data_IF_972152153860
#
_entry.id   IF_972152153860
#
_cell.length_a   1.000
_cell.length_b   1.000
_cell.length_c   1.000
_cell.angle_alpha   90.00
_cell.angle_beta   90.00
_cell.angle_gamma   90.00
#
_symmetry.space_group_name_H-M   'P 1'
#
loop_
_entity.id
_entity.type
_entity.pdbx_description
1 polymer ?
#
# COMPACT_ATOMS: atom_id res chain seq x y z
N UNK A 1 9.52 -26.30 18.68
CA UNK A 1 8.87 -27.17 19.46
C UNK A 1 7.54 -26.71 17.33
N UNK A 2 7.38 -25.61 16.95
CA UNK A 2 6.28 -25.43 15.60
C UNK A 2 7.27 -25.97 14.81
N UNK A 3 9.00 -25.83 14.89
CA UNK A 3 9.55 -26.57 13.61
C UNK A 3 9.01 -27.99 13.31
N UNK A 4 9.30 -28.42 14.35
CA UNK A 4 8.65 -30.21 14.17
C UNK A 4 7.63 -30.37 13.47
N UNK A 5 6.57 -29.34 13.54
CA UNK A 5 5.31 -29.86 13.00
C UNK A 5 5.39 -29.40 11.27
N UNK A 6 5.76 -29.07 10.70
CA UNK A 6 6.19 -27.85 9.62
C UNK A 6 7.69 -28.06 8.51
N UNK A 7 8.58 -28.01 9.40
CA UNK A 7 10.04 -28.34 8.89
C UNK A 7 10.29 -29.73 8.13
N UNK A 8 9.19 -30.81 8.95
CA UNK A 8 9.21 -32.41 7.71
C UNK A 8 8.08 -32.41 7.21
N UNK A 9 7.16 -31.42 7.20
CA UNK A 9 5.76 -31.19 6.00
C UNK A 9 6.13 -32.10 4.88
N UNK A 10 5.96 -33.29 4.45
CA UNK A 10 5.94 -33.41 2.96
C UNK A 10 5.76 -32.60 2.04
N UNK A 11 6.33 -32.55 0.71
CA UNK A 11 6.67 -31.83 -0.43
C UNK A 11 4.71 -32.33 -1.14
N UNK A 12 4.30 -32.65 -0.60
CA UNK A 12 2.70 -33.47 -0.76
C UNK A 12 1.89 -32.10 0.14
N UNK A 13 2.55 -31.86 1.25
CA UNK A 13 1.45 -31.04 2.31
C UNK A 13 1.23 -29.27 2.14
N UNK A 14 2.56 -29.10 0.77
CA UNK A 14 2.62 -27.78 0.19
C UNK A 14 1.42 -27.55 -1.17
N UNK A 15 0.59 -26.63 -0.83
CA UNK A 15 -0.44 -26.22 -2.09
C UNK A 15 0.12 -24.64 -2.62
N UNK A 16 0.16 -24.52 -3.94
CA UNK A 16 0.35 -23.20 -4.11
C UNK A 16 -0.77 -22.32 -4.71
N UNK A 17 -0.36 -20.87 -3.67
CA UNK A 17 -1.62 -20.24 -3.68
C UNK A 17 -1.05 -18.93 -4.12
N UNK A 18 -1.67 -18.64 -5.42
CA UNK A 18 -1.36 -17.12 -5.91
C UNK A 18 -1.57 -16.07 -5.05
N UNK A 19 -0.76 -15.59 -4.40
CA UNK A 19 -1.15 -14.00 -4.18
C UNK A 19 -0.87 -12.90 -4.14
N UNK A 20 -1.85 -12.53 -5.34
CA UNK A 20 -2.54 -11.17 -5.48
C UNK A 20 -0.95 -10.77 -6.55
N UNK A 21 -1.00 -9.35 -7.03
CA UNK A 21 -0.59 -8.51 -7.85
C UNK A 21 0.71 -8.03 -7.09
N UNK A 22 2.15 -8.48 -7.00
CA UNK A 22 3.11 -7.41 -5.70
C UNK A 22 3.24 -6.44 -7.09
N UNK A 23 4.33 -5.55 -6.64
CA UNK A 23 4.64 -4.60 -6.84
C UNK A 23 6.08 -5.23 -8.10
N UNK A 24 6.17 -6.41 -8.34
CA UNK A 24 7.53 -7.09 -9.34
C UNK A 24 6.38 -7.69 -9.86
N UNK A 25 5.04 -8.02 -9.98
CA UNK A 25 4.37 -9.28 -10.94
C UNK A 25 3.63 -10.31 -9.99
N UNK A 26 2.59 -10.87 -10.27
CA UNK A 26 2.29 -11.48 -9.09
C UNK A 26 3.07 -13.28 -8.47
N UNK A 27 2.37 -12.50 -7.21
CA UNK A 27 3.82 -13.12 -6.02
C UNK A 27 3.16 -14.58 -5.65
N UNK A 28 3.44 -15.37 -5.84
CA UNK A 28 3.51 -17.49 -6.07
C UNK A 28 4.21 -18.00 -5.09
N UNK A 29 3.36 -18.06 -3.84
CA UNK A 29 3.85 -19.17 -2.59
C UNK A 29 3.58 -20.41 -2.55
N UNK A 30 4.47 -20.97 -2.23
CA UNK A 30 3.94 -22.64 -1.58
C UNK A 30 3.03 -22.33 -0.16
N UNK A 31 2.06 -22.61 0.73
CA UNK A 31 1.66 -22.56 1.72
C UNK A 31 1.43 -24.55 2.08
N UNK A 32 1.42 -24.28 3.45
CA UNK A 32 1.38 -25.35 3.81
C UNK A 32 0.86 -24.70 5.40
N UNK A 33 -0.25 -25.61 5.91
CA UNK A 33 -1.44 -25.13 7.09
C UNK A 33 -1.46 -26.07 7.71
N UNK A 34 -1.76 -26.21 8.88
CA UNK A 34 -2.47 -27.47 10.16
C UNK A 34 -2.92 -26.06 10.96
N UNK A 35 -3.74 -26.90 12.02
CA UNK A 35 -4.79 -27.05 13.18
C UNK A 35 -3.93 -27.61 14.11
N UNK A 36 -3.74 -26.36 15.23
CA UNK A 36 -3.62 -27.07 15.96
C UNK A 36 -4.29 -26.95 17.25
N UNK A 37 -4.34 -28.05 18.36
CA UNK A 37 -5.05 -28.51 19.04
C UNK A 37 -5.52 -27.09 20.25
N UNK A 38 -6.53 -27.16 20.89
CA UNK A 38 -6.94 -26.40 21.36
C UNK A 38 -6.42 -26.32 22.74
N UNK A 39 -6.01 -24.80 23.72
CA UNK A 39 -5.51 -25.08 24.94
C UNK A 39 -6.54 -25.18 25.79
N UNK A 40 -6.94 -26.15 26.63
CA UNK A 40 -8.28 -26.33 27.27
C UNK A 40 -8.17 -24.54 28.52
N UNK A 41 -7.17 -24.11 28.61
CA UNK A 41 -6.71 -22.76 29.57
C UNK A 41 -6.93 -21.48 28.84
N UNK A 42 -7.15 -21.76 27.30
CA UNK A 42 -7.11 -20.44 26.89
C UNK A 42 -8.81 -20.94 26.05
N UNK A 43 -9.03 -21.59 25.42
CA UNK A 43 -10.37 -21.83 24.54
C UNK A 43 -11.73 -21.90 25.35
N UNK A 44 -11.67 -23.07 26.86
CA UNK A 44 -12.49 -23.49 27.55
C UNK A 44 -12.95 -25.07 26.72
N UNK A 45 -14.43 -25.07 27.46
CA UNK A 45 -15.27 -26.28 27.21
C UNK A 45 -15.86 -26.08 25.52
N UNK A 46 -16.31 -24.77 24.95
CA UNK A 46 -16.78 -24.64 23.40
C UNK A 46 -16.02 -23.45 22.52
N UNK A 47 -14.67 -24.05 21.86
CA UNK A 47 -13.82 -23.29 21.43
C UNK A 47 -14.62 -22.81 20.64
N UNK A 48 -14.58 -21.23 20.77
CA UNK A 48 -15.34 -20.29 19.31
C UNK A 48 -14.22 -19.98 18.49
N UNK A 49 -13.50 -20.04 18.30
CA UNK A 49 -12.37 -20.05 17.61
C UNK A 49 -11.15 -21.31 17.44
N UNK A 50 -10.51 -21.19 16.24
CA UNK A 50 -9.60 -22.48 15.71
C UNK A 50 -8.19 -21.75 15.67
N UNK A 51 -6.99 -22.57 15.95
CA UNK A 51 -5.90 -22.35 16.01
C UNK A 51 -5.59 -22.61 15.27
N UNK A 52 -4.65 -22.00 14.33
CA UNK A 52 -3.69 -22.65 12.98
C UNK A 52 -2.31 -22.10 12.83
N UNK A 53 -1.12 -22.58 12.10
CA UNK A 53 -0.33 -22.44 11.84
C UNK A 53 -0.11 -22.27 10.51
N UNK A 54 0.30 -21.67 9.60
CA UNK A 54 0.61 -21.47 8.24
C UNK A 54 2.20 -21.63 7.90
N UNK A 55 2.90 -22.17 7.10
CA UNK A 55 4.18 -22.15 6.90
C UNK A 55 3.54 -21.49 5.48
N UNK A 56 4.81 -20.17 4.68
CA UNK A 56 5.14 -19.98 3.79
C UNK A 56 6.33 -20.33 3.36
N UNK A 57 6.69 -20.57 2.32
CA UNK A 57 8.42 -21.20 1.41
C UNK A 57 8.25 -20.36 -0.26
N UNK A 58 9.15 -19.88 -0.30
CA UNK A 58 9.12 -18.86 -1.47
C UNK A 58 9.93 -20.10 -2.52
N UNK A 59 9.27 -20.09 -4.07
CA UNK A 59 9.61 -20.93 -5.24
C UNK A 59 11.26 -20.94 -5.75
N UNK A 60 11.84 -19.60 -5.10
CA UNK A 60 12.68 -19.37 -5.62
C UNK A 60 14.19 -19.61 -4.52
N UNK A 61 13.72 -20.04 -3.47
CA UNK A 61 14.48 -20.30 -2.22
C UNK A 61 13.46 -21.31 -0.91
N UNK A 62 13.43 -22.25 -0.86
CA UNK A 62 12.76 -23.05 -0.83
C UNK A 62 13.01 -22.96 0.69
N UNK A 63 14.11 -22.97 1.19
CA UNK A 63 14.55 -23.58 2.73
C UNK A 63 14.24 -22.06 3.19
N UNK A 64 13.70 -20.71 2.64
CA UNK A 64 13.28 -19.60 3.41
C UNK A 64 11.50 -19.97 4.16
N UNK A 65 11.73 -20.36 5.11
CA UNK A 65 10.01 -20.54 5.44
C UNK A 65 9.82 -19.75 6.43
N UNK A 66 8.88 -19.06 6.18
CA UNK A 66 8.06 -17.99 7.37
C UNK A 66 7.05 -18.57 8.12
N UNK A 67 6.60 -18.79 8.95
CA UNK A 67 5.80 -19.29 10.09
C UNK A 67 4.79 -17.90 10.51
N UNK A 68 3.83 -18.31 10.60
CA UNK A 68 2.05 -17.94 11.21
C UNK A 68 1.50 -18.41 11.91
N UNK A 69 0.85 -17.76 13.01
CA UNK A 69 -0.55 -18.29 13.74
C UNK A 69 -1.22 -17.45 13.69
N UNK A 70 -1.91 -17.72 13.34
CA UNK A 70 -3.35 -17.84 13.32
C UNK A 70 -4.75 -18.04 14.50
N UNK A 71 -5.57 -16.87 14.79
CA UNK A 71 -7.13 -17.31 15.90
C UNK A 71 -7.99 -16.76 15.03
N UNK A 72 -8.86 -17.93 14.16
CA UNK A 72 -9.48 -17.91 13.69
C UNK A 72 -10.55 -18.12 13.70
N UNK A 73 -11.94 -17.50 13.08
CA UNK A 73 -13.86 -18.23 13.30
C UNK A 73 -13.78 -19.34 13.14
N UNK A 74 -14.28 -20.58 13.72
CA UNK A 74 -14.74 -21.57 13.15
C UNK A 74 -14.71 -22.46 11.75
N UNK A 75 -15.47 -21.25 10.78
CA UNK A 75 -15.59 -21.34 9.85
C UNK A 75 -14.81 -20.47 8.72
N UNK A 76 -13.44 -20.15 9.45
CA UNK A 76 -12.53 -19.42 8.54
C UNK A 76 -11.73 -20.80 7.92
N UNK A 77 -11.65 -19.89 6.50
CA UNK A 77 -10.90 -20.98 5.32
C UNK A 77 -9.21 -20.91 5.63
N UNK A 78 -8.30 -21.92 4.90
CA UNK A 78 -7.38 -21.39 4.78
C UNK A 78 -6.82 -20.41 3.63
N UNK A 79 -7.28 -20.54 2.28
CA UNK A 79 -7.37 -18.85 1.66
C UNK A 79 -7.59 -17.45 2.39
N UNK A 80 -8.65 -17.54 3.43
CA UNK A 80 -9.10 -16.64 4.37
C UNK A 80 -7.75 -15.97 5.00
N UNK A 81 -7.38 -17.37 5.61
CA UNK A 81 -6.04 -17.07 6.68
C UNK A 81 -4.84 -16.29 5.67
N UNK A 82 -4.51 -16.96 4.46
CA UNK A 82 -3.77 -17.41 3.45
C UNK A 82 -3.70 -15.35 3.18
N UNK A 83 -5.43 -14.81 2.94
CA UNK A 83 -5.21 -13.86 2.43
C UNK A 83 -5.02 -12.62 3.92
N UNK A 84 -5.31 -13.14 5.05
CA UNK A 84 -5.00 -11.64 5.90
C UNK A 84 -3.28 -11.78 6.09
N UNK A 85 -2.68 -12.99 5.79
CA UNK A 85 -1.37 -13.25 5.89
C UNK A 85 -0.53 -12.68 5.30
N UNK A 86 -0.92 -12.32 4.28
CA UNK A 86 -0.50 -11.43 2.77
C UNK A 86 -0.79 -9.96 2.67
N UNK A 87 -1.81 -9.37 3.20
CA UNK A 87 -2.36 -8.18 3.95
C UNK A 87 -0.87 -7.28 4.41
N UNK A 88 -0.10 -8.49 5.84
CA UNK A 88 0.61 -7.36 5.90
C UNK A 88 1.80 -7.11 5.40
N UNK A 89 1.84 -7.21 3.58
CA UNK A 89 2.80 -6.32 2.83
C UNK A 89 2.06 -5.13 2.21
N UNK A 90 1.02 -5.31 2.08
CA UNK A 90 -0.01 -3.83 1.83
C UNK A 90 -0.09 -2.95 3.04
N UNK A 91 0.24 -3.15 4.68
CA UNK A 91 0.74 -2.34 5.70
C UNK A 91 2.19 -2.18 5.88
N UNK A 92 2.77 -2.87 5.11
CA UNK A 92 4.08 -2.51 5.08
C UNK A 92 4.00 -0.72 4.42
N UNK A 93 3.04 -1.16 3.19
CA UNK A 93 3.56 -0.14 1.85
C UNK A 93 2.73 0.67 2.50
N UNK A 94 1.29 0.74 3.03
CA UNK A 94 1.07 1.78 3.91
C UNK A 94 1.67 2.74 5.17
N UNK A 95 2.56 1.74 5.90
CA UNK A 95 3.57 2.76 6.63
C UNK A 95 4.88 3.31 5.65
N UNK A 96 5.00 3.09 4.67
CA UNK A 96 5.96 3.20 3.98
C UNK A 96 5.77 5.00 2.79
N UNK A 97 4.35 4.89 2.28
CA UNK A 97 3.10 6.11 2.11
C UNK A 97 3.11 6.95 3.06
N UNK A 98 3.14 6.43 4.30
CA UNK A 98 2.74 7.15 5.40
C UNK A 98 4.14 8.03 6.12
N UNK A 99 5.20 7.48 5.62
CA UNK A 99 6.37 8.30 5.82
C UNK A 99 6.82 9.03 4.89
N UNK A 100 6.64 8.88 3.78
CA UNK A 100 6.86 9.63 2.56
C UNK A 100 5.77 10.68 2.12
N UNK A 101 5.07 10.36 2.29
CA UNK A 101 3.67 11.71 1.56
C UNK A 101 3.24 12.69 3.43
N UNK A 102 3.24 11.74 4.64
CA UNK A 102 3.00 12.65 5.44
C UNK A 102 3.30 13.17 6.45
N UNK A 103 5.00 12.45 6.37
CA UNK A 103 6.20 13.05 7.52
C UNK A 103 6.00 12.15 8.68
N UNK A 104 5.41 10.65 8.85
CA UNK A 104 5.01 9.90 9.89
C UNK A 104 6.41 9.76 10.99
N UNK A 105 7.91 9.75 9.75
CA UNK A 105 9.08 9.50 10.69
C UNK A 105 9.81 11.24 10.98
N UNK A 106 8.81 12.33 10.09
CA UNK A 106 10.04 13.39 10.22
C UNK A 106 9.40 14.38 11.24
N UNK A 107 9.65 14.03 13.04
CA UNK A 107 9.53 14.80 13.85
C UNK A 107 11.03 15.01 14.46
N UNK A 108 10.72 16.42 15.15
CA UNK A 108 11.99 16.90 15.33
C UNK A 108 11.50 16.70 17.30
N UNK A 109 10.04 16.09 17.77
CA UNK A 109 9.66 16.57 19.23
C UNK A 109 10.52 15.42 19.85
N UNK A 110 11.07 15.50 21.14
CA UNK A 110 11.10 14.60 21.95
C UNK A 110 10.33 14.97 23.28
N UNK A 111 9.64 16.06 23.31
CA UNK A 111 8.56 15.42 24.19
C UNK A 111 7.36 14.62 24.08
N UNK A 112 7.07 13.40 24.83
CA UNK A 112 5.76 12.84 24.62
C UNK A 112 4.20 13.76 23.96
N UNK A 113 3.94 14.36 24.96
CA UNK A 113 2.42 15.10 23.97
C UNK A 113 2.91 15.66 22.93
N UNK A 114 3.73 16.26 22.44
CA UNK A 114 4.77 16.62 20.78
C UNK A 114 4.33 15.40 19.70
N UNK A 115 4.74 14.35 20.25
CA UNK A 115 5.19 13.17 19.38
C UNK A 115 3.91 12.47 19.45
N UNK A 116 2.95 12.48 20.49
CA UNK A 116 1.51 11.78 19.87
C UNK A 116 0.71 12.52 19.57
N UNK A 117 0.40 14.02 19.31
CA UNK A 117 -0.11 15.11 18.20
C UNK A 117 0.16 14.96 16.91
N UNK A 118 1.72 14.62 16.73
CA UNK A 118 2.67 14.64 15.43
C UNK A 118 1.97 13.13 14.93
N UNK A 119 2.21 12.36 15.37
CA UNK A 119 1.90 10.76 15.26
C UNK A 119 0.21 10.93 14.99
N UNK A 120 -0.63 11.35 15.57
CA UNK A 120 -1.95 11.34 15.43
C UNK A 120 -2.34 12.43 13.96
N UNK A 121 -1.67 13.62 13.69
CA UNK A 121 -1.71 14.03 12.49
C UNK A 121 -1.61 13.39 11.53
N UNK A 122 -0.30 12.58 11.55
CA UNK A 122 0.15 11.70 10.32
C UNK A 122 -0.34 11.21 10.30
N UNK A 123 -0.96 10.29 10.69
CA UNK A 123 -1.40 9.00 10.67
C UNK A 123 -3.01 9.56 10.11
N UNK A 124 -3.70 10.70 10.52
CA UNK A 124 -4.82 11.56 10.21
C UNK A 124 -5.06 11.41 8.44
N UNK A 125 -3.65 12.08 8.33
CA UNK A 125 -3.60 13.20 6.90
C UNK A 125 -3.51 11.62 5.99
N UNK A 126 -2.72 10.37 6.32
CA UNK A 126 -2.69 9.18 5.35
C UNK A 126 -3.92 9.03 5.37
N UNK A 127 -4.60 8.18 6.49
CA UNK A 127 -6.09 7.85 5.73
C UNK A 127 -6.89 8.30 5.12
N UNK A 128 -6.81 9.57 5.18
CA UNK A 128 -7.61 11.19 4.59
C UNK A 128 -7.38 10.36 3.04
N UNK A 129 -5.44 10.79 2.99
CA UNK A 129 -5.34 10.07 1.18
C UNK A 129 -5.64 9.32 0.77
N UNK A 130 -5.46 7.74 1.61
CA UNK A 130 -5.92 6.60 1.20
C UNK A 130 -7.36 6.44 1.05
N UNK A 131 -8.05 7.21 1.56
CA UNK A 131 -9.67 7.47 1.32
C UNK A 131 -10.03 8.10 -0.09
N UNK A 132 -9.22 9.05 0.21
CA UNK A 132 -9.58 10.14 -1.43
C UNK A 132 -9.13 8.68 -2.70
N UNK A 133 -7.81 8.37 -2.47
CA UNK A 133 -7.29 7.11 -3.74
C UNK A 133 -8.41 6.48 -3.72
N UNK A 134 -8.95 5.29 -2.55
CA UNK A 134 -10.07 4.51 -2.83
C UNK A 134 -11.26 5.05 -3.52
N UNK A 135 -11.56 6.22 -3.07
CA UNK A 135 -12.54 6.52 -3.81
C UNK A 135 -12.91 6.88 -5.14
N UNK A 136 -11.41 7.58 -5.44
CA UNK A 136 -11.01 7.75 -7.37
C UNK A 136 -10.92 6.48 -8.03
N UNK A 137 -10.22 5.41 -7.00
CA UNK A 137 -10.23 4.05 -7.61
C UNK A 137 -12.04 3.72 -8.34
N UNK A 138 -12.66 3.82 -7.53
CA UNK A 138 -14.37 3.27 -7.70
C UNK A 138 -14.98 4.16 -8.35
N UNK A 139 -14.45 5.51 -8.80
CA UNK A 139 -14.99 6.38 -9.99
C UNK A 139 -14.87 5.85 -10.64
N UNK A 140 -13.69 5.13 -11.17
CA UNK A 140 -13.15 4.86 -12.37
C UNK A 140 -12.57 6.14 -13.19
N UNK A 141 -11.87 6.00 -14.15
CA UNK A 141 -10.95 6.93 -14.87
C UNK A 141 -12.11 7.96 -15.34
N UNK A 142 -12.38 8.96 -15.09
CA UNK A 142 -13.24 10.06 -15.81
C UNK A 142 -12.69 9.64 -16.82
N UNK A 143 -13.69 9.74 -17.38
CA UNK A 143 -13.20 10.24 -19.01
C UNK A 143 -13.32 11.77 -19.30
N UNK A 144 -12.19 12.07 -19.54
CA UNK A 144 -11.40 13.46 -19.99
C UNK A 144 -12.72 13.67 -21.20
N UNK A 145 -13.45 14.59 -20.61
CA UNK A 145 -14.25 14.90 -21.89
C UNK A 145 -13.24 15.74 -22.32
N UNK A 146 -12.88 15.84 -24.15
CA UNK A 146 -12.19 16.80 -24.97
C UNK A 146 -13.01 17.55 -25.23
N UNK A 147 -13.07 18.73 -24.38
CA UNK A 147 -13.80 19.93 -24.64
C UNK A 147 -12.96 20.51 -25.92
N UNK A 148 -13.43 20.84 -26.84
CA UNK A 148 -12.90 21.43 -27.82
C UNK A 148 -12.60 22.98 -27.47
N UNK A 149 -10.71 23.01 -27.64
CA UNK A 149 -10.03 23.79 -27.41
C UNK A 149 -10.70 25.02 -28.57
N UNK A 150 -11.61 26.28 -27.31
CA UNK A 150 -12.14 26.81 -28.06
C UNK A 150 -11.09 27.62 -29.34
N UNK A 151 -11.21 28.15 -30.65
CA UNK A 151 -10.37 28.82 -31.30
C UNK A 151 -10.34 29.98 -31.12
N UNK A 152 -9.14 30.37 -30.94
CA UNK A 152 -8.72 31.63 -30.49
C UNK A 152 -9.59 32.50 -31.15
N UNK A 153 -10.43 33.94 -31.12
CA UNK A 153 -10.85 34.23 -32.26
C UNK A 153 -9.45 35.67 -32.51
N UNK A 154 -9.22 35.06 -33.30
CA UNK A 154 -8.30 36.50 -34.05
C UNK A 154 -8.45 37.77 -33.78
N UNK A 155 -8.36 38.63 -32.84
CA UNK A 155 -8.36 39.97 -33.11
C UNK A 155 -7.49 40.77 -34.28
N UNK A 156 -7.79 40.35 -35.58
CA UNK A 156 -7.42 41.02 -36.78
C UNK A 156 -7.71 43.20 -36.26
N UNK A 157 -6.01 43.45 -37.14
CA UNK A 157 -5.78 44.18 -37.05
C UNK A 157 -6.34 45.64 -36.69
N UNK A 158 -5.52 46.78 -36.26
CA UNK A 158 -5.78 48.13 -36.08
C UNK A 158 -4.25 48.75 -36.28
N UNK A 159 -3.85 49.48 -37.48
CA UNK A 159 -2.57 50.29 -37.46
C UNK A 159 -3.72 51.74 -37.29
N UNK A 160 -2.87 52.79 -36.56
CA UNK A 160 -2.17 53.32 -36.55
C UNK A 160 -1.02 54.05 -35.93
N UNK A 161 0.20 54.36 -35.95
CA UNK A 161 0.47 55.55 -36.54
C UNK A 161 2.30 55.67 -36.18
N UNK A 162 2.50 56.33 -37.26
CA UNK A 162 4.40 56.53 -37.82
C UNK A 162 4.73 57.66 -36.83
N UNK A 163 5.72 56.95 -35.66
CA UNK A 163 6.79 58.08 -35.13
C UNK A 163 7.86 58.52 -35.93
N UNK A 164 7.99 60.15 -35.90
CA UNK A 164 9.04 60.38 -36.43
C UNK A 164 10.47 60.23 -35.10
N UNK A 165 11.71 59.92 -35.81
CA UNK A 165 12.90 60.18 -35.44
C UNK A 165 13.73 60.90 -35.22
N UNK A 166 13.96 61.60 -33.90
CA UNK A 166 15.20 62.74 -34.16
C UNK A 166 16.69 61.83 -34.02
N UNK A 167 17.63 62.78 -34.85
CA UNK A 167 19.21 62.24 -35.23
C UNK A 167 19.79 62.27 -33.47
N UNK A 168 20.50 61.45 -33.86
CA UNK A 168 22.00 61.54 -33.14
C UNK A 168 23.05 62.62 -34.03
N UNK A 169 23.92 63.35 -33.44
CA UNK A 169 24.44 64.35 -33.45
C UNK A 169 25.63 63.29 -33.32
N UNK A 170 26.59 63.12 -33.85
CA UNK A 170 27.83 62.89 -33.89
C UNK A 170 29.21 63.40 -33.83
N UNK A 171 29.99 62.96 -32.87
CA UNK A 171 31.25 63.39 -32.72
C UNK A 171 32.13 64.45 -32.87
N UNK A 172 33.10 65.25 -32.45
CA UNK A 172 34.12 66.44 -32.58
C UNK A 172 34.57 67.18 -31.54
N UNK A 173 35.65 67.29 -30.90
CA UNK A 173 37.14 66.94 -31.36
C UNK A 173 38.06 66.42 -30.27
#
# INVERSE_FOLDING_TARGET
>A
MIDHVLAGAPDEAWERIPCGDGAKGPRVYDWADAKLPPIEEFDGDRPIHNRWVLARRSLARPEEIAYYLAYAPLDATVADLVRVAESRWAIEECFQAAKNECGLDRYEVCRYPGWYRHITLAMLAHAFLAAMVARALERGPEKRSDHPRSPHRGRSAATPGHFPSPGRPATAT
#
